data_IF_382024197617
#
_entry.id   IF_382024197617
#
_cell.length_a   1.000
_cell.length_b   1.000
_cell.length_c   1.000
_cell.angle_alpha   90.00
_cell.angle_beta   90.00
_cell.angle_gamma   90.00
#
_symmetry.space_group_name_H-M   'P 1'
#
loop_
_entity.id
_entity.type
_entity.pdbx_description
1 polymer ?
#
# COMPACT_ATOMS: atom_id res chain seq x y z
N UNK A 1 1.64 -25.50 24.45
CA UNK A 1 1.59 -23.96 23.98
C UNK A 1 0.92 -24.08 23.70
N UNK A 2 0.05 -22.74 23.80
CA UNK A 2 -1.42 -22.10 23.06
C UNK A 2 -0.12 -21.07 21.88
N UNK A 3 -0.90 -21.29 20.70
CA UNK A 3 -0.27 -20.89 19.22
C UNK A 3 -0.53 -19.54 19.55
N UNK A 4 0.29 -18.33 19.44
CA UNK A 4 -0.04 -17.07 19.74
C UNK A 4 -0.72 -16.95 18.16
N UNK A 5 -1.85 -16.96 17.57
CA UNK A 5 -2.33 -16.73 16.75
C UNK A 5 -2.53 -14.99 15.45
N UNK A 6 -1.79 -14.28 16.33
CA UNK A 6 -1.74 -12.63 15.87
C UNK A 6 -0.50 -12.29 16.16
N UNK A 7 -0.18 -11.09 15.40
CA UNK A 7 1.56 -10.90 15.07
C UNK A 7 1.53 -9.94 15.90
N UNK A 8 2.88 -9.59 16.44
CA UNK A 8 3.60 -8.60 16.98
C UNK A 8 3.37 -7.10 17.10
N UNK A 9 3.17 -6.37 17.49
CA UNK A 9 3.32 -4.83 16.83
C UNK A 9 5.23 -4.53 17.78
N UNK A 10 5.57 -3.82 16.46
CA UNK A 10 6.89 -2.87 16.74
C UNK A 10 7.24 -1.62 15.90
N UNK A 11 8.20 -0.71 16.62
CA UNK A 11 8.29 0.52 15.67
C UNK A 11 10.03 0.92 15.35
N UNK A 12 10.06 1.40 14.47
CA UNK A 12 10.91 1.95 14.22
C UNK A 12 11.20 3.52 13.79
N UNK A 13 12.07 4.18 13.79
CA UNK A 13 12.58 5.46 13.24
C UNK A 13 12.91 5.84 12.11
N UNK A 14 12.28 6.73 11.42
CA UNK A 14 12.63 7.00 10.15
C UNK A 14 12.22 8.82 10.02
N UNK A 15 13.56 9.52 9.82
CA UNK A 15 13.45 10.81 9.58
C UNK A 15 12.71 11.70 10.84
N UNK A 16 12.97 10.70 11.95
CA UNK A 16 12.36 11.79 13.56
C UNK A 16 10.65 11.06 13.41
N UNK A 17 10.20 10.34 12.47
CA UNK A 17 8.68 9.43 12.80
C UNK A 17 8.96 8.20 13.43
N UNK A 18 8.14 8.00 14.48
CA UNK A 18 8.21 6.53 15.33
C UNK A 18 7.32 6.30 14.18
N UNK A 19 7.35 4.43 13.40
CA UNK A 19 6.73 4.21 12.37
C UNK A 19 6.29 3.02 13.53
N UNK A 20 5.47 2.46 12.56
CA UNK A 20 4.79 1.12 13.20
C UNK A 20 5.09 -0.20 12.44
N UNK A 21 5.21 -1.48 12.65
CA UNK A 21 4.82 -2.49 11.98
C UNK A 21 4.54 -3.60 12.66
N UNK A 22 3.98 -4.72 11.94
CA UNK A 22 3.58 -5.88 12.50
C UNK A 22 4.06 -7.13 12.20
N UNK A 23 4.72 -8.13 12.97
CA UNK A 23 5.61 -9.20 13.01
C UNK A 23 4.93 -10.50 13.29
N UNK A 24 5.15 -10.93 12.12
CA UNK A 24 3.91 -12.50 12.33
C UNK A 24 5.11 -13.89 12.65
N UNK A 25 6.21 -13.39 13.18
CA UNK A 25 7.54 -14.56 13.61
C UNK A 25 7.64 -14.89 12.41
N UNK A 26 8.33 -16.14 12.54
CA UNK A 26 9.35 -17.24 12.09
C UNK A 26 10.26 -16.79 11.70
N UNK A 27 11.13 -16.00 12.07
CA UNK A 27 12.17 -15.09 12.05
C UNK A 27 13.10 -16.18 11.25
N UNK A 28 13.29 -17.40 11.25
CA UNK A 28 13.94 -18.41 10.31
C UNK A 28 13.81 -18.37 8.56
N UNK A 29 12.77 -18.10 8.16
CA UNK A 29 11.96 -18.62 7.03
C UNK A 29 12.70 -17.32 6.42
N UNK A 30 12.35 -16.83 4.91
CA UNK A 30 12.77 -15.96 4.20
C UNK A 30 11.87 -14.76 4.18
N UNK A 31 12.55 -13.30 4.27
CA UNK A 31 11.73 -12.47 4.06
C UNK A 31 10.99 -11.95 3.57
N UNK A 32 9.18 -11.46 3.63
CA UNK A 32 8.33 -11.40 3.22
C UNK A 32 7.76 -9.96 3.64
N UNK A 33 8.05 -9.02 3.14
CA UNK A 33 7.33 -7.35 3.50
C UNK A 33 6.07 -7.29 2.97
N UNK A 34 4.97 -6.90 3.29
CA UNK A 34 3.89 -6.85 2.80
C UNK A 34 3.30 -5.29 2.76
N UNK A 35 2.95 -4.68 1.81
CA UNK A 35 2.88 -2.68 2.11
C UNK A 35 1.53 -2.61 1.16
N UNK A 36 0.72 -1.56 2.36
CA UNK A 36 -0.62 -1.41 2.36
C UNK A 36 -0.83 -0.50 1.47
N UNK A 37 -1.74 0.20 0.99
CA UNK A 37 -2.17 1.14 0.00
C UNK A 37 -2.73 2.26 1.03
N UNK A 38 -3.12 3.29 0.11
CA UNK A 38 -3.31 4.72 0.39
C UNK A 38 -4.63 4.19 1.49
N UNK A 39 -4.59 5.42 2.88
CA UNK A 39 -5.66 5.11 3.91
C UNK A 39 -5.84 3.91 4.11
N UNK A 40 -5.35 2.88 4.10
CA UNK A 40 -5.37 1.56 4.94
C UNK A 40 -4.27 1.15 5.89
N UNK A 41 -3.88 0.27 6.42
CA UNK A 41 -3.09 -0.31 7.46
C UNK A 41 -2.54 -1.42 7.47
N UNK A 42 -1.32 -1.84 8.15
CA UNK A 42 -0.72 -3.43 8.39
C UNK A 42 -1.37 -4.63 8.29
N UNK A 43 -2.86 -4.02 9.35
CA UNK A 43 -3.56 -5.28 9.60
C UNK A 43 -4.75 -5.66 8.72
N UNK A 44 -4.49 -4.98 7.73
CA UNK A 44 -5.24 -4.93 6.75
C UNK A 44 -4.49 -6.84 5.55
N UNK A 45 -4.18 -6.88 6.08
CA UNK A 45 -3.13 -8.19 5.49
C UNK A 45 -3.04 -9.33 6.39
N UNK A 46 -3.86 -8.93 7.28
CA UNK A 46 -3.72 -10.14 8.08
C UNK A 46 -4.36 -11.66 7.63
N UNK A 47 -5.11 -11.49 6.43
CA UNK A 47 -5.24 -13.04 5.84
C UNK A 47 -4.17 -13.40 5.09
N UNK A 48 -3.88 -12.63 4.38
CA UNK A 48 -2.41 -13.18 3.84
C UNK A 48 -1.36 -13.18 4.04
N UNK A 49 -1.00 -12.86 5.54
CA UNK A 49 -0.22 -12.66 6.39
C UNK A 49 -0.26 -14.24 7.20
N UNK A 50 -1.16 -14.19 7.57
CA UNK A 50 -2.20 -15.85 8.56
C UNK A 50 -1.65 -17.42 7.35
N UNK A 51 -2.00 -16.71 5.98
CA UNK A 51 -1.88 -17.92 4.85
C UNK A 51 0.10 -18.22 5.07
N UNK A 52 0.46 -17.02 4.76
CA UNK A 52 1.77 -17.06 4.41
C UNK A 52 3.02 -17.16 5.66
N UNK A 53 2.84 -16.93 6.77
CA UNK A 53 3.76 -17.05 7.77
C UNK A 53 4.55 -18.34 7.90
N UNK A 54 3.78 -19.34 7.64
CA UNK A 54 4.38 -20.93 8.05
C UNK A 54 5.71 -20.88 6.50
N UNK A 55 5.73 -20.57 5.88
CA UNK A 55 6.63 -20.57 4.62
C UNK A 55 7.63 -19.18 4.87
N UNK A 56 6.96 -18.26 5.33
CA UNK A 56 7.82 -16.68 5.14
C UNK A 56 7.85 -15.57 6.62
N UNK A 57 8.96 -15.30 6.82
CA UNK A 57 8.86 -14.43 7.82
C UNK A 57 8.38 -12.80 7.27
N UNK A 58 6.67 -12.86 7.37
CA UNK A 58 5.68 -11.71 7.46
C UNK A 58 6.07 -10.78 8.41
N UNK A 59 6.75 -9.70 7.52
CA UNK A 59 6.73 -8.23 8.28
C UNK A 59 6.00 -7.26 7.73
N UNK A 60 4.83 -6.17 7.92
CA UNK A 60 4.13 -5.33 7.47
C UNK A 60 3.92 -4.20 8.46
N UNK A 61 4.56 -3.08 7.71
CA UNK A 61 4.69 -1.53 8.12
C UNK A 61 3.11 -1.03 8.09
N UNK A 62 3.03 0.11 9.33
CA UNK A 62 1.98 0.62 8.61
C UNK A 62 2.83 1.83 8.18
N UNK A 63 2.75 2.78 7.41
CA UNK A 63 2.92 3.56 6.19
C UNK A 63 2.94 4.70 6.84
N UNK A 64 4.05 6.03 7.04
CA UNK A 64 3.39 7.15 7.24
C UNK A 64 2.33 7.78 7.15
N UNK A 65 1.69 8.44 8.01
CA UNK A 65 0.45 8.98 8.14
C UNK A 65 -0.87 7.89 8.26
N UNK A 66 -0.34 6.80 8.57
CA UNK A 66 -1.53 5.44 8.37
C UNK A 66 -1.00 4.75 9.76
N UNK A 67 -1.87 4.27 9.90
CA UNK A 67 -2.43 3.30 11.09
C UNK A 67 -2.01 3.35 12.25
N UNK A 68 -0.94 2.96 13.26
CA UNK A 68 -0.46 3.49 14.57
C UNK A 68 1.40 3.68 13.76
N UNK A 69 1.43 4.03 12.79
CA UNK A 69 2.84 5.18 12.33
C UNK A 69 2.13 6.66 12.63
N UNK A 70 2.99 7.35 13.24
CA UNK A 70 3.13 9.10 13.54
C UNK A 70 2.81 9.49 11.94
N UNK A 71 1.97 10.63 12.40
CA UNK A 71 1.76 11.48 10.52
C UNK A 71 2.63 12.55 10.74
N UNK A 72 3.04 12.64 9.56
CA UNK A 72 4.21 13.70 8.55
C UNK A 72 3.64 15.01 9.36
N UNK A 73 4.76 15.69 9.61
CA UNK A 73 4.48 17.52 10.51
C UNK A 73 4.77 17.86 8.91
N UNK A 74 3.26 18.71 8.50
CA UNK A 74 4.06 19.66 7.20
C UNK A 74 3.14 18.88 5.77
N UNK A 75 2.34 17.61 6.71
CA UNK A 75 1.74 16.68 5.42
C UNK A 75 2.52 16.47 4.39
N UNK A 76 3.78 16.08 4.34
CA UNK A 76 4.60 15.67 3.61
C UNK A 76 4.44 13.83 3.14
N UNK A 77 3.60 13.61 2.46
CA UNK A 77 3.27 12.09 1.79
C UNK A 77 3.52 11.88 0.70
N UNK A 78 4.80 12.03 0.04
CA UNK A 78 5.20 11.72 -1.24
C UNK A 78 6.08 10.30 -1.62
N UNK A 79 5.84 9.66 -2.75
CA UNK A 79 6.68 8.48 -2.96
C UNK A 79 8.17 7.91 -2.86
N UNK A 80 8.94 9.42 -2.90
CA UNK A 80 10.25 9.17 -2.17
C UNK A 80 10.24 8.62 -0.77
N UNK A 81 9.50 9.88 0.16
CA UNK A 81 9.45 9.87 1.61
C UNK A 81 8.79 7.92 2.27
N UNK A 82 8.15 7.88 1.41
CA UNK A 82 7.26 6.62 2.05
C UNK A 82 8.68 5.12 0.74
N UNK A 83 9.16 5.69 0.42
CA UNK A 83 10.45 4.69 -0.20
C UNK A 83 10.80 4.68 0.69
N UNK A 84 11.67 5.89 1.46
CA UNK A 84 12.47 5.99 2.33
C UNK A 84 12.43 5.42 3.70
N UNK A 85 10.87 5.43 3.78
CA UNK A 85 10.73 5.07 5.20
C UNK A 85 10.78 3.15 5.20
N UNK A 86 10.10 2.71 4.12
CA UNK A 86 10.80 0.88 3.52
C UNK A 86 11.96 1.12 3.53
N UNK A 87 13.10 1.88 2.92
CA UNK A 87 14.53 1.63 3.12
C UNK A 87 14.53 1.33 4.40
N UNK A 88 14.12 2.41 5.09
CA UNK A 88 15.02 2.41 6.76
C UNK A 88 14.49 1.22 7.45
N UNK A 89 13.02 0.38 7.23
CA UNK A 89 12.89 -0.91 8.10
C UNK A 89 13.58 -1.53 7.64
N UNK A 90 13.80 -1.46 6.18
CA UNK A 90 14.54 -2.93 5.89
C UNK A 90 16.14 -3.17 6.03
N UNK A 91 16.84 -1.74 6.27
CA UNK A 91 17.93 -1.91 6.63
C UNK A 91 17.54 -2.23 8.53
N UNK A 92 16.66 -1.82 9.55
CA UNK A 92 16.51 -1.91 10.88
C UNK A 92 16.18 -3.99 10.79
N UNK A 93 15.55 -4.40 9.75
CA UNK A 93 15.64 -5.69 9.27
C UNK A 93 16.61 -6.69 9.72
N UNK A 94 17.63 -5.96 8.52
CA UNK A 94 18.83 -6.62 8.14
C UNK A 94 18.96 -7.75 7.40
N UNK A 95 17.87 -8.25 6.83
CA UNK A 95 17.66 -9.32 6.50
C UNK A 95 17.53 -9.23 4.55
N UNK A 96 18.58 -8.91 3.86
CA UNK A 96 18.38 -9.37 1.97
C UNK A 96 18.67 -10.86 1.44
N UNK A 97 18.14 -10.71 0.31
CA UNK A 97 17.33 -9.78 -0.35
C UNK A 97 15.73 -10.33 0.06
N UNK A 98 14.99 -9.76 0.06
CA UNK A 98 13.44 -9.45 0.36
C UNK A 98 12.38 -9.89 -0.60
N UNK A 99 11.57 -10.45 -0.19
CA UNK A 99 10.69 -10.93 -0.87
C UNK A 99 9.60 -9.35 -0.62
N UNK A 100 8.98 -8.32 -1.63
CA UNK A 100 7.94 -7.25 -2.01
C UNK A 100 6.86 -7.55 -2.20
N UNK A 101 5.66 -7.23 -0.82
CA UNK A 101 4.53 -7.31 -2.08
C UNK A 101 3.62 -5.89 -1.60
N UNK A 102 3.29 -5.48 -2.69
CA UNK A 102 2.60 -4.01 -2.54
C UNK A 102 1.25 -3.97 -3.13
N UNK A 103 0.22 -3.26 -2.48
CA UNK A 103 -0.49 -3.03 -3.30
C UNK A 103 -1.17 -1.71 -2.95
N UNK A 104 -1.50 -0.77 -4.51
CA UNK A 104 -2.11 0.41 -5.07
C UNK A 104 -0.73 1.46 -4.35
N UNK A 105 -0.67 2.41 -3.57
CA UNK A 105 0.02 3.31 -3.09
C UNK A 105 1.84 2.03 -2.51
N UNK A 106 1.52 1.02 -1.48
CA UNK A 106 2.75 0.23 -1.35
C UNK A 106 3.04 -0.48 -2.59
N UNK A 107 2.35 -0.95 -3.43
CA UNK A 107 2.79 -1.19 -4.85
C UNK A 107 3.50 -0.31 -5.64
N UNK A 108 3.37 0.93 -5.49
CA UNK A 108 4.06 2.12 -6.69
C UNK A 108 5.42 1.85 -5.69
N UNK A 109 5.32 1.96 -4.35
CA UNK A 109 6.54 2.28 -3.64
C UNK A 109 7.46 1.03 -3.19
N UNK A 110 7.26 -0.31 -3.58
CA UNK A 110 7.61 -1.37 -3.69
C UNK A 110 8.66 -1.08 -5.34
N UNK A 111 7.86 -1.10 -5.95
CA UNK A 111 8.52 -0.51 -7.09
C UNK A 111 9.74 0.08 -7.34
N UNK A 112 9.69 1.37 -6.58
CA UNK A 112 10.44 2.03 -7.02
C UNK A 112 11.67 1.79 -5.54
N UNK A 113 11.55 1.47 -4.84
CA UNK A 113 12.59 0.78 -3.74
C UNK A 113 13.30 -0.22 -4.71
N UNK A 114 12.44 -1.24 -5.38
CA UNK A 114 13.56 -2.10 -6.25
C UNK A 114 14.25 -1.51 -7.23
N UNK A 115 13.54 -0.84 -7.86
CA UNK A 115 14.45 0.03 -8.71
C UNK A 115 15.57 1.01 -8.75
N UNK A 116 15.71 1.15 -7.36
CA UNK A 116 16.80 1.79 -6.53
C UNK A 116 17.79 0.82 -6.34
N UNK A 117 17.45 -0.30 -5.88
CA UNK A 117 17.95 -1.53 -4.95
C UNK A 117 17.69 -2.70 -5.64
N UNK A 118 18.10 -2.98 -6.97
CA UNK A 118 17.62 -4.55 -7.54
C UNK A 118 18.13 -5.33 -6.85
N UNK A 119 19.44 -5.19 -5.80
CA UNK A 119 20.16 -6.57 -5.73
C UNK A 119 19.92 -6.86 -3.88
N UNK A 120 18.66 -5.87 -3.74
CA UNK A 120 18.54 -6.43 -2.56
C UNK A 120 16.69 -6.97 -2.48
N UNK A 121 16.18 -6.98 -3.54
CA UNK A 121 14.99 -7.41 -3.83
C UNK A 121 15.11 -8.46 -4.44
N UNK A 122 14.58 -10.03 -4.27
CA UNK A 122 14.62 -11.48 -4.87
C UNK A 122 13.16 -11.16 -5.66
N UNK A 123 12.01 -11.48 -4.92
CA UNK A 123 10.68 -10.81 -5.98
C UNK A 123 10.29 -9.98 -5.79
N UNK A 124 8.98 -9.66 -6.62
CA UNK A 124 8.49 -8.55 -6.45
C UNK A 124 7.38 -8.64 -7.07
N UNK A 125 5.86 -8.21 -5.56
CA UNK A 125 4.38 -8.54 -6.40
C UNK A 125 3.91 -7.23 -6.35
N UNK A 126 2.92 -6.36 -7.62
CA UNK A 126 3.28 -4.96 -7.51
C UNK A 126 1.47 -5.59 -7.68
N UNK A 127 0.32 -5.04 -7.02
CA UNK A 127 -0.97 -5.15 -6.99
C UNK A 127 -1.13 -3.96 -7.38
N UNK A 128 -1.99 -3.59 -8.34
CA UNK A 128 -3.19 -2.25 -8.67
C UNK A 128 -1.62 -1.14 -8.55
N UNK A 129 -0.36 -1.59 -8.84
CA UNK A 129 0.48 -0.21 -8.11
C UNK A 129 1.30 0.72 -8.91
N UNK A 130 0.98 0.42 -10.53
CA UNK A 130 1.33 0.81 -11.59
C UNK A 130 1.21 2.50 -11.57
N UNK A 131 0.52 3.31 -10.79
CA UNK A 131 -0.18 4.54 -10.57
C UNK A 131 -1.43 4.33 -11.79
N UNK A 132 -1.87 5.90 -12.03
CA UNK A 132 -2.54 6.08 -12.69
C UNK A 132 -2.49 5.52 -14.35
N UNK A 133 -3.65 5.16 -15.33
CA UNK A 133 -3.26 5.02 -16.34
C UNK A 133 -2.68 6.14 -17.86
N UNK A 134 -2.08 6.14 -18.54
CA UNK A 134 -1.96 6.82 -19.34
C UNK A 134 -2.63 7.87 -19.58
N UNK A 135 -3.97 7.34 -19.95
CA UNK A 135 -4.90 8.46 -20.68
C UNK A 135 -5.62 9.63 -19.33
N UNK A 136 -5.24 9.25 -18.00
CA UNK A 136 -5.76 9.71 -16.90
C UNK A 136 -4.78 11.34 -16.92
N UNK A 137 -3.31 10.41 -17.02
CA UNK A 137 -2.01 11.18 -16.93
C UNK A 137 -2.18 12.52 -17.78
N UNK A 138 -2.49 12.24 -19.20
CA UNK A 138 -2.42 13.00 -20.25
C UNK A 138 -3.40 14.21 -19.80
N UNK A 139 -4.92 14.12 -18.99
CA UNK A 139 -5.78 15.18 -19.16
C UNK A 139 -4.92 15.71 -17.82
N UNK A 140 -4.16 15.15 -17.24
CA UNK A 140 -3.42 16.12 -15.77
C UNK A 140 -2.26 17.15 -16.91
N UNK A 141 -1.73 16.66 -17.52
CA UNK A 141 -0.69 17.48 -18.49
C UNK A 141 -0.63 18.58 -18.80
N UNK A 142 -2.25 18.85 -19.21
CA UNK A 142 -2.71 20.26 -19.67
C UNK A 142 -2.54 21.51 -18.67
N UNK A 143 -2.53 20.79 -17.88
CA UNK A 143 -2.31 22.51 -16.67
C UNK A 143 -1.10 22.72 -16.57
N UNK A 144 -0.69 24.30 -16.38
CA UNK A 144 0.70 24.59 -16.22
C UNK A 144 1.13 24.66 -14.60
N UNK A 145 2.32 24.73 -14.29
CA UNK A 145 2.56 24.35 -13.00
C UNK A 145 1.96 24.98 -12.27
N UNK A 146 1.68 26.76 -12.28
CA UNK A 146 0.95 27.36 -11.26
C UNK A 146 -0.30 27.07 -11.17
N UNK A 147 -1.23 26.38 -12.43
CA UNK A 147 -2.25 26.08 -11.48
C UNK A 147 -2.34 25.06 -11.06
N UNK A 148 -1.59 24.01 -11.19
CA UNK A 148 -1.52 22.86 -10.30
C UNK A 148 -0.75 23.07 -8.57
N UNK A 149 -0.35 24.17 -8.72
CA UNK A 149 0.37 24.74 -7.27
C UNK A 149 -0.65 25.73 -6.89
N UNK A 150 -1.23 26.18 -7.39
CA UNK A 150 -2.70 26.88 -6.26
C UNK A 150 -3.65 25.81 -6.33
N UNK A 151 -4.20 24.73 -7.36
CA UNK A 151 -4.94 23.86 -6.71
C UNK A 151 -4.47 23.14 -5.64
N UNK A 152 -3.13 22.44 -5.27
CA UNK A 152 -2.83 22.18 -4.10
C UNK A 152 -2.85 23.14 -3.39
N UNK A 153 -2.71 24.17 -3.18
CA UNK A 153 -2.63 25.64 -2.07
C UNK A 153 -4.58 25.23 -1.54
N UNK A 154 -5.23 25.45 -2.30
CA UNK A 154 -6.72 25.67 -1.76
C UNK A 154 -6.83 23.99 -1.53
N UNK A 155 -6.28 22.86 -1.92
CA UNK A 155 -6.46 21.62 -1.21
C UNK A 155 -5.99 21.63 0.03
N UNK A 156 -4.81 22.20 0.67
CA UNK A 156 -3.93 22.18 1.96
C UNK A 156 -4.84 22.51 2.36
N UNK A 157 -5.48 24.28 2.40
CA UNK A 157 -6.58 24.80 3.06
C UNK A 157 -7.67 24.25 3.06
N UNK A 158 -8.83 23.25 2.73
CA UNK A 158 -9.74 22.63 2.39
C UNK A 158 -9.19 21.45 3.29
N UNK A 159 -8.69 20.93 3.56
CA UNK A 159 -8.08 19.86 4.40
C UNK A 159 -8.03 20.34 5.81
N UNK A 160 -7.11 21.79 6.10
CA UNK A 160 -7.22 22.33 6.98
C UNK A 160 -8.02 22.74 8.07
N UNK A 161 -9.44 23.01 7.28
CA UNK A 161 -10.24 23.95 7.76
C UNK A 161 -11.78 22.67 7.84
N UNK A 162 -11.53 21.16 7.67
CA UNK A 162 -12.48 20.18 8.08
C UNK A 162 -11.85 19.68 9.23
N UNK A 163 -12.66 19.43 9.67
CA UNK A 163 -12.56 18.54 11.52
C UNK A 163 -12.98 17.02 10.64
N UNK A 164 -11.75 15.94 11.04
CA UNK A 164 -11.84 14.36 10.37
C UNK A 164 -13.27 14.42 10.90
N UNK A 165 -13.94 13.27 10.76
CA UNK A 165 -15.15 12.63 10.39
C UNK A 165 -15.32 11.56 11.73
N UNK A 166 -16.07 11.82 12.32
CA UNK A 166 -16.31 11.34 14.28
C UNK A 166 -17.47 10.68 14.02
N UNK A 167 -17.27 9.43 14.39
CA UNK A 167 -18.24 7.82 14.18
C UNK A 167 -18.44 7.40 15.37
N UNK A 168 -20.04 7.42 16.25
CA UNK A 168 -20.57 7.05 16.93
C UNK A 168 -20.28 5.83 17.51
N UNK A 169 -19.62 5.05 16.63
CA UNK A 169 -19.27 3.16 17.79
C UNK A 169 -18.69 2.57 16.25
N UNK A 170 -18.07 1.93 16.65
CA UNK A 170 -17.16 0.83 15.42
C UNK A 170 -17.89 0.27 14.23
N UNK A 171 -19.47 -0.17 14.68
CA UNK A 171 -20.52 -0.37 13.85
C UNK A 171 -20.87 0.57 12.72
N UNK A 172 -20.78 2.28 12.80
CA UNK A 172 -21.50 3.11 12.37
C UNK A 172 -19.96 3.36 10.98
N UNK A 173 -18.76 3.20 12.00
CA UNK A 173 -18.02 3.56 10.66
C UNK A 173 -17.34 2.06 9.60
N UNK A 174 -18.00 0.95 10.39
CA UNK A 174 -17.84 -0.45 9.26
C UNK A 174 -19.17 -0.03 8.55
N UNK A 175 -20.30 0.45 8.89
CA UNK A 175 -20.97 0.55 7.66
C UNK A 175 -20.65 1.04 6.73
N UNK A 176 -20.12 2.46 6.85
CA UNK A 176 -18.94 3.32 6.11
C UNK A 176 -18.23 2.88 5.39
N UNK A 177 -17.28 1.41 6.11
CA UNK A 177 -16.59 1.19 5.13
C UNK A 177 -17.41 0.19 4.24
N UNK A 178 -18.21 -0.51 4.11
CA UNK A 178 -19.32 -1.09 3.37
C UNK A 178 -19.89 -0.56 1.97
N UNK A 179 -19.99 0.70 2.67
CA UNK A 179 -20.51 1.96 1.75
C UNK A 179 -19.55 2.16 0.20
N UNK A 180 -18.50 2.08 0.71
CA UNK A 180 -17.02 2.58 0.16
C UNK A 180 -16.44 1.81 -0.72
N UNK A 181 -16.84 0.31 -0.21
CA UNK A 181 -15.79 -1.24 -0.99
C UNK A 181 -17.03 -1.91 -1.31
N UNK A 182 -17.80 -2.11 -1.69
CA UNK A 182 -18.89 -2.87 -1.84
C UNK A 182 -19.20 -4.91 -2.12
N UNK A 183 -17.38 -5.07 -2.34
CA UNK A 183 -16.95 -6.39 -2.52
C UNK A 183 -16.47 -6.64 -1.21
N UNK A 184 -16.47 -6.04 -0.01
CA UNK A 184 -15.85 -6.91 1.25
C UNK A 184 -16.86 -7.86 2.00
N UNK A 185 -16.70 -8.18 2.32
CA UNK A 185 -17.46 -9.30 3.36
C UNK A 185 -18.07 -7.99 4.79
N UNK A 186 -18.92 -8.39 5.55
CA UNK A 186 -19.31 -7.44 6.74
C UNK A 186 -18.15 -7.99 7.80
N UNK A 187 -17.47 -9.21 7.55
CA UNK A 187 -16.55 -9.51 8.73
C UNK A 187 -15.21 -9.12 8.06
N UNK A 188 -14.82 -8.66 6.94
CA UNK A 188 -13.68 -7.79 6.29
C UNK A 188 -13.94 -6.48 6.99
N UNK A 189 -14.82 -5.77 6.76
CA UNK A 189 -15.17 -4.28 7.31
C UNK A 189 -14.91 -4.07 8.17
N UNK A 190 -15.50 -5.01 9.41
CA UNK A 190 -15.54 -4.52 10.82
C UNK A 190 -13.98 -4.98 11.18
N UNK A 191 -13.18 -6.19 10.75
CA UNK A 191 -11.63 -6.58 10.54
C UNK A 191 -11.17 -5.25 10.71
N UNK A 192 -10.85 -4.65 9.32
CA UNK A 192 -10.26 -3.15 8.97
C UNK A 192 -10.83 -2.14 9.54
N UNK A 193 -11.78 -1.84 10.32
CA UNK A 193 -12.20 -1.08 11.04
C UNK A 193 -11.96 -1.19 12.65
N UNK A 194 -12.12 -1.92 12.86
CA UNK A 194 -11.46 -2.17 14.33
C UNK A 194 -9.83 -2.21 14.37
N UNK A 195 -9.38 -2.36 13.12
CA UNK A 195 -7.57 -1.77 13.27
C UNK A 195 -7.36 -0.44 12.75
N UNK A 196 -8.31 0.32 11.42
CA UNK A 196 -8.05 1.03 11.13
C UNK A 196 -8.74 2.59 12.32
N UNK A 197 -9.45 2.37 13.09
CA UNK A 197 -10.34 3.61 13.55
C UNK A 197 -9.55 3.43 15.15
N UNK A 198 -9.35 5.04 15.41
CA UNK A 198 -8.77 5.36 17.27
C UNK A 198 -10.12 5.58 17.78
N UNK A 199 -10.37 5.57 18.95
CA UNK A 199 -11.15 6.02 20.08
C UNK A 199 -10.60 7.45 20.43
N UNK A 200 -11.61 8.34 20.56
CA UNK A 200 -11.34 9.66 20.66
C UNK A 200 -11.96 10.24 22.21
N UNK A 201 -11.42 11.18 22.66
CA UNK A 201 -11.27 11.61 24.15
C UNK A 201 -13.22 11.58 24.26
N UNK A 202 -13.89 12.43 23.32
CA UNK A 202 -15.70 12.02 23.78
C UNK A 202 -16.11 10.76 23.50
N UNK A 203 -15.39 9.89 23.02
CA UNK A 203 -16.03 8.27 22.86
C UNK A 203 -16.23 7.84 21.30
N UNK A 204 -16.28 9.28 20.64
CA UNK A 204 -16.64 8.69 19.26
C UNK A 204 -14.78 7.90 18.43
N UNK A 205 -15.24 7.47 17.61
CA UNK A 205 -13.81 7.04 16.66
C UNK A 205 -13.57 7.71 15.52
N UNK A 206 -12.57 7.86 15.13
CA UNK A 206 -12.14 8.48 13.92
C UNK A 206 -10.99 7.41 13.08
N UNK A 207 -10.84 7.42 11.89
CA UNK A 207 -9.91 6.67 11.13
C UNK A 207 -8.17 7.30 11.62
N UNK A 208 -7.07 5.75 11.72
CA UNK A 208 -5.86 6.66 12.01
C UNK A 208 -5.06 6.83 10.48
N UNK A 209 -5.77 7.43 9.54
CA UNK A 209 -4.97 7.82 8.36
C UNK A 209 -5.19 9.47 8.66
N UNK A 210 -3.73 10.24 8.08
CA UNK A 210 -3.87 11.62 7.96
C UNK A 210 -4.20 12.02 6.73
N UNK A 211 -5.54 13.03 6.89
CA UNK A 211 -6.33 13.68 5.80
C UNK A 211 -5.31 14.09 4.29
N UNK A 212 -4.41 14.57 5.31
CA UNK A 212 -3.44 15.06 3.99
C UNK A 212 -2.41 13.52 3.30
N UNK A 213 -2.95 12.40 3.36
CA UNK A 213 -2.43 11.20 2.38
C UNK A 213 -3.08 11.49 1.23
N UNK A 214 -4.19 12.38 1.04
CA UNK A 214 -5.10 12.53 -0.04
C UNK A 214 -4.18 14.06 -0.86
N UNK A 215 -3.59 14.70 -0.37
CA UNK A 215 -2.99 16.01 -1.20
C UNK A 215 -2.31 15.44 -2.56
N UNK A 216 -2.64 15.97 -3.74
CA UNK A 216 -1.78 15.90 -4.49
C UNK A 216 -0.50 16.67 -4.94
N UNK A 217 0.75 16.46 -4.62
CA UNK A 217 1.58 17.25 -5.11
C UNK A 217 1.67 18.17 -6.43
N UNK A 218 1.69 19.22 -6.27
CA UNK A 218 1.59 19.42 -8.00
C UNK A 218 3.31 19.55 -9.08
N UNK A 219 3.91 18.14 -8.37
CA UNK A 219 4.57 17.82 -9.37
C UNK A 219 4.01 16.82 -10.60
N UNK A 220 4.13 16.71 -11.61
CA UNK A 220 3.61 16.04 -12.85
C UNK A 220 4.65 14.16 -12.19
N UNK A 221 3.53 13.33 -12.34
CA UNK A 221 4.19 12.01 -12.34
C UNK A 221 4.58 11.94 -14.19
N UNK A 222 5.63 11.55 -14.06
CA UNK A 222 6.15 11.59 -15.00
C UNK A 222 6.06 9.82 -15.71
N UNK A 223 5.72 9.33 -16.77
CA UNK A 223 5.43 8.09 -17.24
C UNK A 223 6.93 7.69 -18.10
N UNK A 224 7.25 8.21 -18.53
CA UNK A 224 9.21 8.47 -19.00
C UNK A 224 10.02 7.28 -17.96
N UNK A 225 10.28 9.00 -17.04
CA UNK A 225 10.99 8.23 -15.84
C UNK A 225 10.62 6.67 -15.01
N UNK A 226 8.71 6.74 -14.48
CA UNK A 226 8.27 5.91 -13.82
C UNK A 226 9.23 4.36 -15.10
N UNK A 227 9.02 4.79 -16.32
CA UNK A 227 9.09 3.37 -17.16
C UNK A 227 10.49 3.14 -17.27
N UNK A 228 11.50 4.00 -16.72
CA UNK A 228 12.61 4.10 -16.57
C UNK A 228 13.34 3.81 -15.56
N UNK A 229 12.66 3.28 -14.27
CA UNK A 229 12.93 3.20 -13.13
C UNK A 229 12.75 1.32 -13.01
N UNK A 230 11.11 1.46 -14.02
CA UNK A 230 10.65 -0.44 -13.95
C UNK A 230 11.65 -1.12 -14.46
N UNK A 231 12.44 -0.99 -15.72
CA UNK A 231 13.33 -1.38 -16.39
C UNK A 231 14.49 -1.23 -15.79
N UNK A 232 15.06 -1.02 -14.51
CA UNK A 232 15.84 -1.36 -14.11
C UNK A 232 15.91 -2.40 -12.92
N UNK A 233 14.66 -2.85 -12.44
CA UNK A 233 14.08 -3.93 -11.47
C UNK A 233 14.51 -5.26 -12.72
N UNK A 234 15.43 -6.30 -11.12
CA UNK A 234 15.94 -7.32 -11.72
C UNK A 234 15.31 -8.58 -11.96
N UNK A 235 14.83 -8.52 -10.64
CA UNK A 235 13.76 -9.46 -10.41
C UNK A 235 12.81 -10.31 -10.98
N UNK A 236 12.34 -11.04 -10.85
CA UNK A 236 11.03 -12.02 -11.27
C UNK A 236 9.87 -10.56 -11.11
N UNK A 237 8.69 -10.30 -11.47
CA UNK A 237 7.60 -9.33 -10.94
C UNK A 237 6.21 -10.04 -11.49
N UNK A 238 5.55 -9.37 -10.94
CA UNK A 238 4.35 -10.02 -10.76
C UNK A 238 3.15 -8.85 -10.12
N UNK A 239 2.87 -8.77 -11.73
CA UNK A 239 1.56 -7.50 -11.72
C UNK A 239 0.31 -8.00 -11.53
N UNK A 240 -0.72 -7.78 -10.50
CA UNK A 240 -1.97 -8.31 -10.10
C UNK A 240 -2.93 -7.19 -10.69
N UNK A 241 -3.85 -7.36 -10.95
CA UNK A 241 -5.08 -6.74 -11.16
C UNK A 241 -6.30 -7.15 -11.04
N UNK A 242 -7.23 -6.34 -10.67
CA UNK A 242 -8.44 -6.52 -10.30
C UNK A 242 -9.75 -6.53 -12.07
N UNK A 243 -9.90 -6.74 -12.38
CA UNK A 243 -10.77 -6.77 -13.75
C UNK A 243 -11.80 -5.70 -14.01
N UNK A 244 -12.59 -5.39 -12.20
CA UNK A 244 -13.26 -4.58 -12.27
C UNK A 244 -12.99 -3.23 -11.45
N UNK A 245 -11.69 -3.05 -11.67
CA UNK A 245 -10.77 -2.06 -10.91
C UNK A 245 -10.30 -1.30 -11.96
N UNK A 246 -10.67 0.35 -11.36
CA UNK A 246 -9.99 1.70 -12.60
C UNK A 246 -9.18 1.36 -12.83
N UNK A 247 -7.95 0.71 -12.45
CA UNK A 247 -6.55 1.11 -13.12
C UNK A 247 -6.66 0.08 -14.13
N UNK A 248 -5.87 0.99 -15.43
CA UNK A 248 -5.73 0.51 -16.53
C UNK A 248 -4.91 -1.32 -16.68
N UNK A 249 -5.11 -1.72 -17.63
CA UNK A 249 -4.80 -2.98 -18.30
C UNK A 249 -3.52 -2.66 -18.65
N UNK A 250 -2.03 -3.04 -17.97
CA UNK A 250 -0.58 -2.99 -18.14
C UNK A 250 -0.29 -3.47 -19.52
N UNK A 251 -1.31 -4.42 -20.19
CA UNK A 251 -0.81 -4.87 -21.52
C UNK A 251 -1.54 -4.44 -22.48
N UNK A 252 -2.87 -3.70 -22.45
CA UNK A 252 -3.15 -2.93 -23.21
C UNK A 252 -2.59 -1.65 -23.31
N UNK A 253 -2.24 -0.60 -22.20
CA UNK A 253 -1.35 0.80 -22.54
C UNK A 253 -0.50 0.10 -22.59
N UNK A 254 0.55 -0.96 -22.77
CA UNK A 254 1.36 -1.09 -23.00
C UNK A 254 2.68 -0.53 -21.82
N UNK A 255 2.08 -0.48 -20.66
CA UNK A 255 3.37 -0.15 -19.16
C UNK A 255 4.42 -1.44 -18.72
N UNK A 256 3.26 -2.73 -19.22
CA UNK A 256 4.37 -4.16 -19.01
C UNK A 256 5.61 -4.07 -19.73
N UNK A 257 5.56 -3.68 -21.13
CA UNK A 257 6.76 -3.66 -21.64
C UNK A 257 7.88 -2.78 -20.99
N UNK A 258 7.66 -2.11 -19.96
CA UNK A 258 8.77 -1.58 -19.71
C UNK A 258 9.81 -2.32 -18.59
N UNK A 259 8.94 -3.50 -18.02
CA UNK A 259 9.75 -4.42 -17.38
C UNK A 259 10.64 -5.66 -18.11
N UNK A 260 11.49 -5.92 -17.17
CA UNK A 260 12.42 -7.20 -17.86
C UNK A 260 12.08 -8.18 -17.97
N UNK A 261 11.10 -8.54 -16.75
CA UNK A 261 10.61 -10.61 -16.44
C UNK A 261 9.71 -9.93 -15.37
N UNK A 262 8.67 -9.93 -16.13
CA UNK A 262 7.05 -9.27 -15.59
C UNK A 262 5.87 -9.91 -15.98
N UNK A 263 4.95 -11.24 -15.13
CA UNK A 263 3.80 -11.60 -15.85
C UNK A 263 2.90 -10.85 -15.14
N UNK A 264 1.45 -10.60 -16.03
CA UNK A 264 -0.06 -10.46 -15.45
C UNK A 264 -0.92 -11.21 -15.02
N UNK A 265 -1.43 -10.80 -13.70
CA UNK A 265 -2.59 -11.35 -13.29
C UNK A 265 -4.17 -10.61 -13.70
N UNK A 266 -4.62 -10.99 -14.06
CA UNK A 266 -6.25 -10.32 -14.07
C UNK A 266 -6.58 -11.47 -13.25
N UNK A 267 -7.46 -10.82 -12.28
CA UNK A 267 -8.65 -11.49 -10.91
C UNK A 267 -9.87 -11.27 -11.73
N UNK A 268 -10.28 -11.58 -12.03
CA UNK A 268 -12.00 -11.56 -11.85
C UNK A 268 -12.68 -11.29 -11.36
N UNK A 269 -13.79 -11.02 -11.17
CA UNK A 269 -15.00 -9.97 -10.00
C UNK A 269 -13.99 -9.18 -8.98
N UNK A 270 -12.97 -9.05 -9.00
CA UNK A 270 -12.40 -8.22 -7.97
C UNK A 270 -12.32 -6.63 -8.41
N UNK A 271 -12.20 -5.74 -7.50
CA UNK A 271 -11.96 -4.06 -7.52
C UNK A 271 -10.56 -3.79 -7.24
N UNK A 272 -10.36 -2.70 -6.55
CA UNK A 272 -9.20 -2.37 -6.53
C UNK A 272 -8.70 -3.14 -5.33
N UNK A 273 -9.11 -3.74 -4.43
CA UNK A 273 -8.50 -4.24 -3.22
C UNK A 273 -8.65 -5.99 -3.33
N UNK A 274 -7.95 -6.42 -4.90
CA UNK A 274 -8.06 -7.56 -4.93
C UNK A 274 -7.64 -8.84 -3.91
N UNK A 275 -6.88 -8.91 -3.19
CA UNK A 275 -6.13 -9.18 -1.50
C UNK A 275 -7.40 -9.31 -0.86
N UNK A 276 -8.74 -8.44 -1.19
CA UNK A 276 -9.93 -8.70 -0.03
C UNK A 276 -10.56 -9.33 -1.43
N UNK A 277 -10.90 -8.96 -1.86
CA UNK A 277 -12.35 -9.32 -2.97
C UNK A 277 -12.30 -10.68 -3.50
N UNK A 278 -10.84 -11.13 -3.74
CA UNK A 278 -10.50 -12.46 -4.32
C UNK A 278 -9.69 -13.20 -3.07
N UNK A 279 -9.78 -13.08 -1.95
CA UNK A 279 -8.94 -14.23 -1.46
C UNK A 279 -7.93 -14.86 -1.92
N UNK A 280 -8.86 -16.41 -2.08
CA UNK A 280 -8.31 -17.02 -2.25
C UNK A 280 -7.53 -17.18 -3.79
N UNK A 281 -8.46 -16.80 -5.03
CA UNK A 281 -7.60 -17.07 -6.02
C UNK A 281 -6.65 -15.75 -5.91
N UNK A 282 -6.19 -15.13 -5.33
CA UNK A 282 -4.98 -13.93 -4.84
C UNK A 282 -3.87 -15.14 -3.93
N UNK A 283 -4.32 -15.64 -3.08
CA UNK A 283 -3.61 -16.33 -2.46
C UNK A 283 -2.76 -17.87 -3.14
N UNK A 284 -3.85 -18.40 -3.80
CA UNK A 284 -2.99 -19.21 -5.24
C UNK A 284 -2.42 -18.74 -5.90
N UNK A 285 -2.86 -17.34 -7.17
CA UNK A 285 -1.90 -17.21 -7.81
C UNK A 285 -0.46 -16.22 -7.50
N UNK A 286 -0.58 -15.75 -5.98
CA UNK A 286 1.03 -14.95 -5.41
C UNK A 286 1.05 -16.38 -5.12
N UNK A 287 1.07 -17.28 -4.28
CA UNK A 287 1.43 -18.27 -3.47
C UNK A 287 1.99 -19.54 -4.49
N UNK A 288 1.74 -19.15 -5.76
CA UNK A 288 2.42 -20.05 -6.84
C UNK A 288 3.97 -19.21 -7.35
N UNK A 289 3.55 -17.97 -7.42
CA UNK A 289 4.61 -17.04 -7.81
C UNK A 289 5.81 -17.40 -6.35
N UNK A 290 5.41 -16.68 -5.35
CA UNK A 290 6.44 -17.22 -4.79
C UNK A 290 7.44 -18.42 -3.86
N UNK A 291 6.59 -19.64 -4.63
CA UNK A 291 7.06 -20.77 -4.43
C UNK A 291 8.14 -21.06 -5.88
N UNK A 292 7.85 -20.62 -6.59
CA UNK A 292 9.17 -21.04 -7.85
C UNK A 292 10.59 -20.24 -7.25
#
# INVERSE_FOLDING_TARGET
>A
MTEIVGPTSSYYISQRLRLHYVDWGNESAPPLVLIHGGRDHARSWDWVARALRRDWHVVVPDLRGHGDSAWALGGHYTVPEFVLDIAQLLDVLGRFPVTLVGHSLGGAVALHYTAIYPERVQKLVAIEGLGPPPAMLEALREKPRWERTDAWIRQVRDFAARLPRRYPSIDAAAARMLEENPFLSAEQARHLTVHGVARNEDGTYGWKFDNYVRVLFPERYDMQEARAAWGRIACPTLLVRGQESWAGDPIKDGRITAFRDARLVNVPNAGHWVHHDQLEVFLREVGAFLAE
#
